data_IF_893551294228
#
_entry.id   IF_893551294228
#
_cell.length_a   1.000
_cell.length_b   1.000
_cell.length_c   1.000
_cell.angle_alpha   90.00
_cell.angle_beta   90.00
_cell.angle_gamma   90.00
#
_symmetry.space_group_name_H-M   'P 1'
#
loop_
_entity.id
_entity.type
_entity.pdbx_description
1 polymer ?
#
# COMPACT_ATOMS: atom_id res chain seq x y z
N UNK A 1 39.25 31.72 -0.51
CA UNK A 1 38.84 30.64 0.72
C UNK A 1 37.10 31.18 0.92
N UNK A 2 37.04 32.28 0.80
CA UNK A 2 35.18 32.53 1.21
C UNK A 2 34.31 31.49 0.38
N UNK A 3 34.52 31.77 -0.70
CA UNK A 3 33.39 30.93 -2.02
C UNK A 3 33.38 29.48 -1.66
N UNK A 4 34.62 28.72 -1.53
CA UNK A 4 34.52 27.47 -1.20
C UNK A 4 34.10 26.99 0.14
N UNK A 5 34.53 27.56 1.29
CA UNK A 5 33.22 27.48 2.48
C UNK A 5 32.28 27.86 2.05
N UNK A 6 32.02 29.03 1.65
CA UNK A 6 30.18 28.85 1.67
C UNK A 6 29.63 27.51 0.54
N UNK A 7 30.01 27.33 -0.26
CA UNK A 7 30.03 26.08 -1.37
C UNK A 7 29.94 24.79 -0.23
N UNK A 8 30.80 24.33 0.18
CA UNK A 8 31.12 23.50 1.29
C UNK A 8 29.79 22.99 2.02
N UNK A 9 29.24 24.56 3.09
CA UNK A 9 28.43 25.01 3.73
C UNK A 9 26.77 24.62 3.32
N UNK A 10 27.14 24.87 2.09
CA UNK A 10 25.58 24.81 1.18
C UNK A 10 25.48 22.74 1.07
N UNK A 11 26.95 22.51 0.77
CA UNK A 11 26.18 21.07 0.54
C UNK A 11 26.01 20.24 1.72
N UNK A 12 26.90 20.68 2.75
CA UNK A 12 26.64 19.63 4.43
C UNK A 12 24.94 20.39 4.63
N UNK A 13 24.84 21.49 4.58
CA UNK A 13 23.08 21.58 5.11
C UNK A 13 22.72 20.92 3.89
N UNK A 14 22.39 20.97 2.94
CA UNK A 14 21.61 20.08 2.13
C UNK A 14 21.91 18.57 1.86
N UNK A 15 23.09 18.04 2.19
CA UNK A 15 23.27 16.51 2.38
C UNK A 15 22.62 16.13 3.76
N UNK A 16 23.07 16.88 4.81
CA UNK A 16 21.98 16.81 5.95
C UNK A 16 20.64 16.70 5.67
N UNK A 17 19.97 17.92 5.49
CA UNK A 17 18.44 18.01 5.19
C UNK A 17 17.83 16.68 4.48
N UNK A 18 18.93 16.35 3.32
CA UNK A 18 18.50 14.77 2.42
C UNK A 18 18.28 13.66 3.66
N UNK A 19 19.63 13.45 4.34
CA UNK A 19 19.93 12.32 5.40
C UNK A 19 18.77 12.24 6.46
N UNK A 20 18.33 13.40 7.18
CA UNK A 20 17.21 13.24 8.08
C UNK A 20 15.63 13.37 7.62
N UNK A 21 15.82 13.30 6.00
CA UNK A 21 14.45 13.27 5.31
C UNK A 21 13.47 14.26 5.83
N UNK A 22 13.83 15.71 5.19
CA UNK A 22 13.05 16.98 5.80
C UNK A 22 12.01 17.11 4.94
N UNK A 23 10.93 16.93 5.14
CA UNK A 23 10.17 17.10 4.37
C UNK A 23 10.19 18.36 2.66
N UNK A 24 10.22 19.47 3.27
CA UNK A 24 10.32 20.73 2.43
C UNK A 24 11.76 20.16 1.07
N UNK A 25 12.82 19.58 2.09
CA UNK A 25 13.84 19.72 0.86
C UNK A 25 13.47 18.43 -0.13
N UNK A 26 12.78 17.39 0.14
CA UNK A 26 12.50 16.44 -0.58
C UNK A 26 11.35 16.62 -1.95
N UNK A 27 9.91 17.33 -1.28
CA UNK A 27 9.06 18.01 -1.86
C UNK A 27 9.32 18.63 -3.01
N UNK A 28 10.51 20.05 -2.99
CA UNK A 28 10.64 21.04 -3.43
C UNK A 28 11.81 21.05 -4.21
N UNK A 29 13.06 20.32 -3.86
CA UNK A 29 13.87 20.04 -4.60
C UNK A 29 14.49 18.68 -4.98
N UNK A 30 14.86 17.51 -3.95
CA UNK A 30 15.06 16.25 -4.52
C UNK A 30 14.35 15.56 -5.45
N UNK A 31 13.04 15.01 -4.90
CA UNK A 31 12.17 15.06 -5.86
C UNK A 31 11.42 15.33 -7.14
N UNK A 32 11.47 16.41 -7.26
CA UNK A 32 11.21 17.36 -8.61
C UNK A 32 12.68 17.55 -9.48
N UNK A 33 14.29 17.32 -9.14
CA UNK A 33 15.14 17.50 -9.66
C UNK A 33 15.34 16.00 -10.54
N UNK A 34 14.98 14.61 -9.48
CA UNK A 34 14.73 13.52 -10.18
C UNK A 34 13.65 13.02 -11.25
N UNK A 35 13.00 14.01 -11.15
CA UNK A 35 11.43 13.64 -12.06
C UNK A 35 11.92 14.51 -13.24
N UNK A 36 12.50 15.87 -13.07
CA UNK A 36 12.95 16.39 -14.17
C UNK A 36 13.93 15.20 -15.31
N UNK A 37 14.78 15.06 -14.66
CA UNK A 37 16.26 14.13 -15.24
C UNK A 37 16.26 12.67 -14.75
N UNK A 38 14.90 12.15 -14.65
CA UNK A 38 14.79 10.49 -14.54
C UNK A 38 14.02 10.03 -15.06
N UNK A 39 14.10 8.82 -15.98
CA UNK A 39 12.55 8.08 -16.40
C UNK A 39 12.43 7.57 -14.94
N UNK A 40 10.61 7.31 -15.50
CA UNK A 40 10.30 6.92 -13.63
C UNK A 40 10.47 5.14 -13.28
N UNK A 41 11.09 4.60 -14.33
CA UNK A 41 11.51 3.03 -13.84
C UNK A 41 13.08 3.38 -13.55
N UNK A 42 13.59 4.15 -14.32
CA UNK A 42 15.04 4.30 -13.85
C UNK A 42 15.21 4.67 -12.39
N UNK A 43 14.39 6.02 -11.94
CA UNK A 43 14.69 6.42 -11.40
C UNK A 43 14.12 5.66 -9.40
N UNK A 44 12.92 4.28 -9.92
CA UNK A 44 12.17 3.79 -9.14
C UNK A 44 13.58 2.32 -8.76
N UNK A 45 14.32 1.92 -9.37
CA UNK A 45 15.29 1.50 -9.72
C UNK A 45 16.81 1.63 -8.64
N UNK A 46 16.93 2.71 -8.99
CA UNK A 46 17.75 4.22 -8.38
C UNK A 46 17.71 3.56 -6.18
N UNK A 47 16.30 4.40 -6.44
CA UNK A 47 15.85 3.96 -5.47
C UNK A 47 15.45 2.70 -4.66
N UNK A 48 15.81 1.61 -5.09
CA UNK A 48 15.48 0.45 -4.46
C UNK A 48 16.97 0.18 -4.33
N UNK A 49 17.91 0.45 -4.98
CA UNK A 49 19.05 0.02 -4.89
C UNK A 49 19.90 0.93 -3.67
N UNK A 50 19.61 1.93 -3.88
CA UNK A 50 20.06 2.95 -2.47
C UNK A 50 19.31 2.63 -1.16
N UNK A 51 18.34 2.18 -1.05
CA UNK A 51 17.84 1.90 0.25
C UNK A 51 17.90 0.27 0.23
N UNK A 52 18.56 -0.56 -0.72
CA UNK A 52 19.07 -2.07 -0.12
C UNK A 52 20.94 -1.66 0.37
N UNK A 53 21.47 -0.55 -0.03
CA UNK A 53 22.66 -0.19 0.58
C UNK A 53 21.95 0.82 1.66
N UNK A 54 21.23 0.95 1.66
CA UNK A 54 20.98 1.67 3.46
C UNK A 54 21.38 3.42 3.06
N UNK A 55 21.42 3.69 1.95
CA UNK A 55 21.56 5.01 1.25
C UNK A 55 20.10 5.85 1.29
N UNK A 56 19.55 5.76 2.19
CA UNK A 56 18.45 6.54 2.30
C UNK A 56 18.24 7.23 3.50
N UNK A 57 17.25 8.24 4.07
CA UNK A 57 16.71 8.96 5.23
C UNK A 57 16.73 7.95 6.13
N UNK A 58 16.97 8.21 7.58
CA UNK A 58 16.56 7.61 8.46
C UNK A 58 15.17 8.66 8.96
N UNK A 59 14.26 8.47 9.37
CA UNK A 59 12.84 8.89 9.64
C UNK A 59 12.76 8.79 11.05
N UNK A 60 13.09 9.58 11.70
CA UNK A 60 13.36 9.35 13.60
C UNK A 60 11.88 8.85 13.77
N UNK A 61 11.60 7.95 14.96
CA UNK A 61 10.24 7.04 15.30
C UNK A 61 9.84 7.88 15.88
N UNK A 62 8.00 7.72 15.68
CA UNK A 62 7.25 8.90 16.89
C UNK A 62 7.24 8.52 18.36
N UNK A 63 8.49 9.57 18.89
CA UNK A 63 8.12 8.73 20.49
C UNK A 63 7.61 9.74 20.84
N UNK A 64 6.76 10.44 20.60
CA UNK A 64 5.53 11.52 21.03
C UNK A 64 4.29 11.03 21.08
N UNK A 65 3.33 12.00 22.24
CA UNK A 65 2.04 11.77 22.20
C UNK A 65 1.23 10.96 21.21
N UNK A 66 1.42 12.08 19.92
CA UNK A 66 0.99 11.98 19.10
C UNK A 66 1.26 10.02 18.46
N UNK A 67 2.03 9.54 18.79
CA UNK A 67 2.02 8.08 18.17
C UNK A 67 1.31 7.28 18.86
N UNK A 68 0.91 7.96 19.76
CA UNK A 68 0.39 7.06 20.53
C UNK A 68 -1.30 6.52 19.85
N UNK A 69 -1.53 7.01 19.32
CA UNK A 69 -3.01 7.37 18.39
C UNK A 69 -3.31 6.21 17.66
N UNK A 70 -2.06 6.09 17.11
CA UNK A 70 -1.41 5.17 15.81
C UNK A 70 -1.54 3.82 16.12
N UNK A 71 -0.98 2.97 17.38
CA UNK A 71 -0.51 1.86 17.91
C UNK A 71 -2.03 1.06 17.40
N UNK A 72 -1.58 -0.05 16.64
CA UNK A 72 -3.22 -0.93 16.32
C UNK A 72 -2.82 -2.24 16.14
N UNK A 73 -3.25 -3.38 15.90
CA UNK A 73 -3.31 -4.69 15.99
C UNK A 73 -4.29 -4.76 14.50
N UNK A 74 -3.45 -5.37 13.58
CA UNK A 74 -4.19 -5.86 11.99
C UNK A 74 -3.42 -7.12 12.04
N UNK A 75 -5.01 -8.23 11.88
CA UNK A 75 -4.67 -9.62 11.91
C UNK A 75 -3.80 -9.97 12.90
N UNK A 76 -3.98 -9.66 14.14
CA UNK A 76 -2.92 -10.26 15.20
C UNK A 76 -1.77 -10.39 15.05
N UNK A 77 -1.44 -8.80 14.41
CA UNK A 77 -0.22 -8.49 13.95
C UNK A 77 0.02 -7.42 14.99
N UNK A 78 0.84 -6.63 15.77
CA UNK A 78 1.23 -5.11 16.57
C UNK A 78 1.28 -4.42 15.54
N UNK A 79 1.16 -3.45 15.46
CA UNK A 79 1.91 -2.59 14.45
C UNK A 79 1.90 -1.46 15.25
N UNK A 80 3.36 -0.32 15.06
CA UNK A 80 3.61 0.36 15.87
C UNK A 80 2.47 1.89 15.32
N UNK A 81 2.17 1.93 13.71
CA UNK A 81 1.11 2.62 13.26
C UNK A 81 0.23 2.10 12.09
N UNK A 82 0.01 2.32 11.42
CA UNK A 82 -1.37 1.66 10.35
C UNK A 82 -0.66 1.81 8.61
N UNK A 83 0.16 2.59 8.99
CA UNK A 83 0.83 2.97 7.05
C UNK A 83 1.92 2.58 6.74
N UNK A 84 1.58 1.66 5.86
CA UNK A 84 2.29 0.83 5.16
C UNK A 84 2.78 1.28 3.69
N UNK A 85 3.81 0.57 3.57
CA UNK A 85 4.28 0.30 1.96
C UNK A 85 2.97 -0.61 1.34
N UNK A 86 3.00 0.10 0.10
CA UNK A 86 1.81 -1.09 -0.76
C UNK A 86 2.77 -1.73 -2.00
N UNK A 87 2.41 -3.16 -2.23
CA UNK A 87 2.85 -4.09 -3.16
C UNK A 87 3.46 -3.47 -4.16
N UNK A 88 4.57 -3.52 -5.28
CA UNK A 88 4.45 -3.13 -6.10
C UNK A 88 6.45 -2.32 -5.92
N UNK A 89 6.35 -1.38 -5.20
CA UNK A 89 7.96 -0.62 -5.06
C UNK A 89 8.85 -1.64 -4.26
N UNK A 90 9.03 -2.94 -3.85
CA UNK A 90 10.13 -3.55 -3.55
C UNK A 90 9.59 -5.00 -3.73
N UNK A 91 9.55 -4.85 -5.43
CA UNK A 91 9.38 -6.44 -6.04
C UNK A 91 9.96 -7.85 -5.84
N UNK A 92 10.87 -7.83 -5.25
CA UNK A 92 12.20 -9.08 -5.00
C UNK A 92 12.44 -8.66 -3.52
N UNK A 93 11.58 -7.90 -2.85
CA UNK A 93 12.68 -7.93 -1.34
C UNK A 93 13.97 -7.79 -1.05
N UNK A 94 14.24 -7.23 -2.03
CA UNK A 94 15.68 -6.33 -1.84
C UNK A 94 16.30 -5.44 -1.20
N UNK A 95 14.97 -4.94 -0.85
CA UNK A 95 15.39 -3.52 -0.01
C UNK A 95 14.79 -3.52 1.49
N UNK A 96 13.97 -4.41 1.81
CA UNK A 96 12.86 -4.12 3.03
C UNK A 96 13.38 -3.39 4.24
N UNK A 97 15.01 -4.09 4.59
CA UNK A 97 15.69 -3.51 5.70
C UNK A 97 15.99 -1.94 5.65
N UNK A 98 16.13 -1.06 4.48
CA UNK A 98 16.25 0.12 4.28
C UNK A 98 14.91 0.81 4.28
N UNK A 99 14.14 0.17 3.92
CA UNK A 99 12.51 0.88 3.16
C UNK A 99 12.11 1.03 4.36
N UNK A 100 12.12 0.28 6.01
CA UNK A 100 12.27 0.15 7.34
C UNK A 100 12.57 1.77 7.46
N UNK A 101 13.37 2.15 7.51
CA UNK A 101 14.18 3.40 7.40
C UNK A 101 13.24 5.05 7.47
N UNK A 102 11.84 4.11 6.66
CA UNK A 102 11.10 5.46 6.16
C UNK A 102 9.93 5.78 7.08
N UNK A 103 9.93 5.03 8.30
CA UNK A 103 8.75 4.79 8.89
C UNK A 103 7.54 4.60 9.24
N UNK A 104 7.55 3.17 8.10
CA UNK A 104 6.48 2.64 7.58
C UNK A 104 6.43 1.80 9.32
N UNK A 105 4.76 1.03 9.14
CA UNK A 105 4.58 0.24 10.04
C UNK A 105 4.69 -1.71 9.93
N UNK A 106 4.27 -1.28 8.05
CA UNK A 106 4.33 -2.47 7.67
C UNK A 106 5.05 -2.14 6.27
N UNK A 107 5.66 -3.25 5.65
CA UNK A 107 6.15 -3.40 4.48
C UNK A 107 5.36 -4.40 3.21
N UNK A 108 4.78 -4.53 2.31
CA UNK A 108 4.55 -5.46 1.33
C UNK A 108 5.45 -5.51 0.56
N UNK A 109 5.70 -6.97 -0.02
CA UNK A 109 6.96 -6.85 -1.23
C UNK A 109 5.98 -7.37 -2.47
N UNK A 110 6.70 -7.64 -3.59
CA UNK A 110 6.04 -8.33 -4.50
C UNK A 110 5.09 -7.56 -5.38
N UNK A 111 4.17 -7.83 -6.11
CA UNK A 111 4.25 -9.24 -6.59
C UNK A 111 4.98 -9.85 -6.65
N UNK A 112 5.26 -11.39 -6.48
CA UNK A 112 6.45 -12.09 -7.08
C UNK A 112 5.67 -12.95 -7.56
N UNK A 113 6.45 -14.15 -8.37
CA UNK A 113 5.49 -14.72 -9.04
C UNK A 113 6.66 -16.22 -8.97
N UNK A 114 6.32 -17.79 -9.36
CA UNK A 114 7.09 -18.41 -9.06
C UNK A 114 8.32 -18.54 -9.81
N UNK A 115 8.48 -18.38 -11.30
CA UNK A 115 9.45 -18.40 -11.82
C UNK A 115 9.92 -16.56 -12.28
N UNK A 116 11.24 -16.68 -12.75
CA UNK A 116 11.13 -15.25 -12.83
C UNK A 116 10.63 -14.68 -14.17
N UNK A 117 10.11 -13.40 -14.42
CA UNK A 117 9.43 -12.84 -15.47
C UNK A 117 10.35 -11.44 -15.81
N UNK A 118 10.59 -10.99 -16.84
CA UNK A 118 10.76 -9.88 -17.24
C UNK A 118 9.96 -8.35 -17.21
N UNK A 119 8.60 -8.91 -16.95
CA UNK A 119 7.36 -8.35 -17.20
C UNK A 119 7.08 -7.49 -18.81
N UNK A 120 6.01 -6.56 -19.03
CA UNK A 120 5.89 -6.21 -20.16
C UNK A 120 7.26 -5.10 -21.01
N UNK A 121 6.92 -4.83 -21.87
CA UNK A 121 7.91 -4.05 -22.56
C UNK A 121 8.45 -2.60 -21.90
N UNK A 122 9.75 -1.74 -22.31
CA UNK A 122 10.16 -0.35 -21.71
C UNK A 122 9.55 0.59 -22.93
N UNK A 123 8.85 1.52 -22.91
CA UNK A 123 8.26 1.70 -21.16
C UNK A 123 6.92 1.52 -20.87
N UNK A 124 7.10 1.30 -19.77
CA UNK A 124 5.81 0.61 -19.08
C UNK A 124 5.46 1.53 -17.89
N UNK A 125 6.05 2.46 -17.40
CA UNK A 125 5.60 3.82 -16.47
C UNK A 125 5.64 4.92 -16.57
N UNK A 126 4.96 6.11 -16.55
CA UNK A 126 4.46 7.19 -16.94
C UNK A 126 4.04 7.87 -15.57
N UNK A 127 4.85 9.04 -15.57
CA UNK A 127 4.17 10.23 -14.48
C UNK A 127 3.08 10.85 -15.34
N UNK A 128 2.06 11.18 -14.94
CA UNK A 128 1.12 12.44 -14.78
C UNK A 128 1.62 13.41 -13.86
N UNK A 129 2.50 13.98 -14.39
CA UNK A 129 2.90 15.17 -13.32
C UNK A 129 1.78 15.86 -12.78
N UNK A 130 0.92 16.60 -13.47
CA UNK A 130 -0.06 17.65 -13.29
C UNK A 130 -1.33 16.73 -11.96
N UNK A 131 -1.24 15.49 -12.36
CA UNK A 131 -2.04 15.14 -11.58
C UNK A 131 -1.42 14.36 -10.80
N UNK A 132 -0.29 14.28 -9.91
CA UNK A 132 0.34 13.53 -8.82
C UNK A 132 -0.08 12.42 -8.97
N UNK A 133 0.17 11.75 -10.36
CA UNK A 133 -0.65 10.13 -10.66
C UNK A 133 0.56 9.11 -11.18
N UNK A 134 0.47 8.06 -11.70
CA UNK A 134 1.10 7.09 -12.19
C UNK A 134 0.44 6.16 -12.98
N UNK A 135 0.56 5.67 -14.43
CA UNK A 135 0.33 5.11 -15.03
C UNK A 135 1.25 3.98 -15.05
N UNK A 136 1.16 2.38 -14.64
CA UNK A 136 2.34 1.53 -15.42
C UNK A 136 1.62 0.56 -15.58
N UNK A 137 1.95 -0.27 -16.86
CA UNK A 137 2.08 -1.77 -17.04
C UNK A 137 2.84 -2.31 -17.31
N UNK A 138 3.51 -2.67 -15.78
CA UNK A 138 4.82 -3.59 -15.73
C UNK A 138 4.65 -4.97 -15.83
N UNK A 139 3.07 -5.53 -16.09
CA UNK A 139 3.29 -7.27 -16.00
C UNK A 139 4.13 -8.16 -15.51
N UNK A 140 3.94 -7.85 -13.86
CA UNK A 140 4.89 -8.78 -12.93
C UNK A 140 6.37 -8.76 -13.10
N UNK A 141 7.01 -8.04 -13.64
CA UNK A 141 8.72 -8.00 -13.47
C UNK A 141 9.26 -8.48 -12.23
N UNK A 142 9.68 -9.63 -11.82
CA UNK A 142 10.21 -10.49 -10.57
C UNK A 142 11.20 -10.86 -11.38
N UNK A 143 12.00 -11.31 -9.82
CA UNK A 143 13.16 -12.14 -10.06
C UNK A 143 12.91 -13.95 -9.61
N UNK A 144 11.64 -13.69 -9.12
CA UNK A 144 11.17 -15.08 -9.15
C UNK A 144 11.61 -15.81 -7.60
N UNK A 145 10.83 -16.85 -6.96
CA UNK A 145 10.84 -17.00 -5.66
C UNK A 145 12.09 -17.19 -4.90
N UNK A 146 12.70 -17.88 -5.30
CA UNK A 146 14.32 -18.08 -4.95
C UNK A 146 15.01 -17.18 -4.40
N UNK A 147 15.27 -15.83 -5.76
CA UNK A 147 15.82 -14.53 -5.29
C UNK A 147 15.31 -14.20 -4.06
N UNK A 148 13.81 -13.31 -4.25
CA UNK A 148 13.35 -13.38 -2.80
C UNK A 148 13.83 -13.74 -1.85
N UNK A 149 13.65 -15.21 -1.44
CA UNK A 149 13.98 -15.77 0.04
C UNK A 149 15.50 -15.72 -0.22
N UNK A 150 16.27 -15.34 -0.87
CA UNK A 150 17.45 -15.10 -0.64
C UNK A 150 17.99 -13.54 -0.04
N UNK A 151 17.26 -13.00 -0.54
CA UNK A 151 17.22 -11.37 -0.62
C UNK A 151 16.47 -11.32 1.05
N UNK A 152 15.40 -11.63 1.28
CA UNK A 152 14.79 -11.50 2.45
C UNK A 152 15.51 -12.74 3.70
N UNK A 153 16.18 -13.62 3.56
CA UNK A 153 17.29 -14.03 4.07
C UNK A 153 18.72 -13.14 4.48
N UNK A 154 18.88 -12.54 3.84
CA UNK A 154 20.33 -12.07 3.70
C UNK A 154 19.91 -10.22 4.67
N UNK A 155 18.31 -10.43 4.99
CA UNK A 155 18.26 -9.14 5.34
C UNK A 155 17.65 -9.29 7.01
N UNK A 156 17.34 -10.56 7.17
CA UNK A 156 16.48 -11.24 8.33
C UNK A 156 16.93 -10.12 9.78
N UNK A 157 17.87 -10.20 10.02
CA UNK A 157 18.60 -9.28 11.23
C UNK A 157 18.38 -8.48 11.24
N UNK A 158 18.51 -7.63 9.91
CA UNK A 158 17.61 -6.53 10.19
C UNK A 158 16.51 -5.53 10.24
N UNK A 159 15.60 -6.79 9.46
CA UNK A 159 14.12 -7.10 9.51
C UNK A 159 14.08 -7.08 10.82
N UNK A 160 14.00 -7.76 12.13
CA UNK A 160 13.93 -8.22 12.68
C UNK A 160 14.30 -7.10 14.28
N UNK A 161 15.98 -6.50 13.98
CA UNK A 161 15.96 -5.90 14.80
C UNK A 161 15.31 -4.15 14.59
N UNK A 162 14.69 -4.21 13.30
CA UNK A 162 14.15 -3.07 12.92
C UNK A 162 12.29 -2.62 13.79
N UNK A 163 11.97 -4.06 13.80
CA UNK A 163 10.78 -4.88 14.20
C UNK A 163 9.81 -3.83 12.97
N UNK A 164 10.12 -4.51 11.82
CA UNK A 164 9.26 -3.93 10.94
C UNK A 164 8.06 -5.66 10.18
N UNK A 165 7.14 -5.24 10.04
CA UNK A 165 6.14 -6.80 9.25
C UNK A 165 6.37 -6.42 7.82
N UNK A 166 6.70 -7.54 7.49
CA UNK A 166 6.83 -7.99 6.06
C UNK A 166 5.62 -9.10 5.59
N UNK A 167 5.10 -8.45 4.64
CA UNK A 167 3.31 -9.24 4.10
C UNK A 167 4.46 -9.24 2.37
N UNK A 168 4.03 -10.54 2.16
CA UNK A 168 4.48 -10.83 0.38
C UNK A 168 3.25 -11.45 -0.26
N UNK A 169 3.24 -10.43 -1.34
CA UNK A 169 2.15 -9.98 -2.29
C UNK A 169 2.65 -11.21 -3.42
N UNK A 170 1.39 -12.25 -3.33
CA UNK A 170 2.07 -13.49 -4.87
C UNK A 170 1.08 -13.31 -5.85
N UNK A 171 1.58 -13.46 -6.77
CA UNK A 171 1.22 -13.61 -8.55
C UNK A 171 1.48 -14.66 -8.80
N UNK A 172 0.76 -14.58 -10.33
CA UNK A 172 1.05 -15.97 -10.67
C UNK A 172 1.96 -15.20 -12.06
N UNK A 173 3.27 -16.41 -12.83
CA UNK A 173 3.71 -16.15 -14.00
C UNK A 173 2.97 -15.48 -15.52
N UNK A 174 2.94 -15.02 -16.09
CA UNK A 174 2.61 -14.45 -17.23
C UNK A 174 1.70 -15.58 -18.03
N UNK A 175 2.65 -16.92 -18.61
CA UNK A 175 2.17 -17.96 -19.18
C UNK A 175 2.36 -19.43 -18.46
N UNK A 176 1.76 -19.52 -17.19
CA UNK A 176 1.59 -20.56 -16.39
C UNK A 176 0.12 -21.40 -16.91
N UNK A 177 0.53 -22.81 -16.67
CA UNK A 177 -0.83 -23.22 -16.97
C UNK A 177 -1.92 -23.57 -15.88
N UNK A 178 -1.17 -23.61 -14.71
CA UNK A 178 -1.55 -23.36 -13.14
C UNK A 178 -1.88 -22.05 -12.96
N UNK A 179 -2.44 -21.34 -12.85
CA UNK A 179 -2.25 -19.94 -12.47
C UNK A 179 -2.76 -20.28 -10.61
N UNK A 180 -3.38 -21.05 -10.51
CA UNK A 180 -3.93 -21.09 -8.78
C UNK A 180 -2.02 -22.31 -8.05
N UNK A 181 -1.96 -23.06 -9.29
CA UNK A 181 -0.87 -23.51 -8.33
C UNK A 181 0.29 -22.16 -8.14
N UNK A 182 0.28 -21.47 -8.90
CA UNK A 182 1.26 -20.60 -8.31
C UNK A 182 0.94 -20.02 -7.05
N UNK A 183 -0.05 -19.41 -6.58
CA UNK A 183 -0.24 -18.81 -5.11
C UNK A 183 -0.04 -20.29 -4.63
N UNK A 184 -0.09 -21.03 -4.62
CA UNK A 184 0.02 -22.53 -3.66
C UNK A 184 1.35 -22.68 -3.40
N UNK A 185 2.53 -22.28 -4.47
CA UNK A 185 3.80 -22.63 -4.63
C UNK A 185 4.19 -21.08 -3.81
N UNK A 186 4.00 -20.60 -3.93
CA UNK A 186 3.90 -19.24 -3.19
C UNK A 186 4.08 -19.35 -1.44
N UNK A 187 2.77 -19.29 -1.15
CA UNK A 187 2.53 -20.20 0.20
C UNK A 187 3.53 -21.37 0.63
N UNK A 188 3.90 -22.10 -0.03
CA UNK A 188 4.62 -23.23 0.35
C UNK A 188 5.91 -22.85 0.52
N UNK A 189 6.55 -22.01 -0.27
CA UNK A 189 8.61 -21.19 -0.25
C UNK A 189 7.94 -20.10 0.63
N UNK A 190 7.31 -19.45 1.24
CA UNK A 190 7.24 -18.35 2.03
C UNK A 190 6.73 -18.42 3.48
N UNK A 191 5.96 -19.87 3.54
CA UNK A 191 5.49 -19.96 4.66
C UNK A 191 6.04 -19.91 5.83
N UNK A 192 7.18 -20.32 5.89
CA UNK A 192 8.36 -20.78 7.23
C UNK A 192 9.64 -19.78 7.41
N UNK A 193 9.23 -18.75 6.51
CA UNK A 193 10.42 -18.00 6.39
C UNK A 193 9.93 -16.54 7.59
N UNK A 194 10.63 -16.99 8.89
CA UNK A 194 10.01 -15.96 10.08
C UNK A 194 10.09 -14.44 9.76
N UNK A 195 10.83 -13.87 8.35
CA UNK A 195 10.86 -12.86 8.09
C UNK A 195 9.03 -12.37 7.67
N UNK A 196 8.72 -13.45 7.18
CA UNK A 196 7.43 -13.00 6.40
C UNK A 196 6.30 -13.26 7.84
N UNK A 197 5.29 -11.98 7.73
CA UNK A 197 4.35 -12.24 8.88
C UNK A 197 2.83 -12.42 8.00
N UNK A 198 2.71 -11.87 7.13
CA UNK A 198 1.39 -11.90 6.21
C UNK A 198 1.41 -12.35 4.59
N UNK A 199 0.44 -12.85 4.18
CA UNK A 199 0.65 -13.04 2.61
C UNK A 199 -0.80 -12.66 1.96
N UNK A 200 -0.36 -12.38 0.54
CA UNK A 200 -1.73 -11.51 -0.20
C UNK A 200 -1.71 -12.10 -1.70
N UNK A 201 -2.89 -12.67 -1.75
CA UNK A 201 -3.17 -13.41 -3.19
C UNK A 201 -3.73 -12.04 -4.27
N UNK A 202 -2.48 -12.12 -5.24
CA UNK A 202 -3.16 -10.67 -6.12
C UNK A 202 -4.04 -11.19 -7.08
N UNK A 203 -5.67 -10.85 -7.34
CA UNK A 203 -6.03 -11.30 -8.38
C UNK A 203 -6.80 -9.77 -9.38
N UNK A 204 -5.54 -8.87 -9.16
CA UNK A 204 -6.40 -7.65 -9.45
C UNK A 204 -5.64 -6.89 -10.47
N UNK A 205 -4.30 -7.00 -10.42
CA UNK A 205 -3.26 -5.98 -11.59
C UNK A 205 -3.94 -6.34 -12.84
N UNK A 206 -4.11 -5.00 -13.70
CA UNK A 206 -4.76 -4.85 -15.33
C UNK A 206 -4.00 -5.48 -16.11
N UNK A 207 -2.33 -6.00 -15.50
CA UNK A 207 -1.13 -5.65 -16.52
C UNK A 207 -0.72 -7.24 -16.54
N UNK A 208 -1.12 -8.21 -16.44
CA UNK A 208 -1.29 -9.76 -16.55
C UNK A 208 -2.47 -10.19 -17.52
N UNK A 209 -2.43 -10.82 -18.43
CA UNK A 209 -3.83 -10.75 -19.30
C UNK A 209 -4.79 -11.99 -18.26
N UNK A 210 -5.98 -11.93 -18.06
CA UNK A 210 -6.86 -12.68 -18.03
C UNK A 210 -6.67 -12.51 -16.21
N UNK A 211 -6.35 -11.97 -15.49
CA UNK A 211 -5.83 -12.01 -13.95
C UNK A 211 -7.21 -11.48 -13.44
N UNK A 212 -7.68 -10.37 -14.06
CA UNK A 212 -8.89 -10.01 -13.00
C UNK A 212 -10.13 -10.31 -13.43
N UNK A 213 -9.95 -11.83 -14.13
CA UNK A 213 -10.95 -12.76 -14.35
C UNK A 213 -11.35 -13.55 -12.78
N UNK A 214 -10.10 -13.88 -12.33
CA UNK A 214 -9.98 -14.85 -11.03
C UNK A 214 -10.82 -14.14 -9.89
N UNK A 215 -11.52 -13.07 -10.44
CA UNK A 215 -12.45 -12.18 -9.23
C UNK A 215 -13.79 -12.44 -9.71
N UNK A 216 -14.31 -13.09 -10.67
CA UNK A 216 -15.34 -13.72 -10.60
C UNK A 216 -15.68 -14.65 -10.07
N UNK A 217 -16.98 -14.79 -9.65
CA UNK A 217 -17.77 -15.67 -8.65
C UNK A 217 -17.46 -17.33 -8.73
N UNK A 218 -17.01 -17.62 -9.41
CA UNK A 218 -16.74 -19.17 -9.90
C UNK A 218 -14.66 -19.20 -9.99
N UNK A 219 -14.69 -18.47 -10.47
CA UNK A 219 -12.79 -18.77 -10.33
C UNK A 219 -12.30 -18.17 -8.71
N UNK A 220 -12.91 -17.16 -8.34
CA UNK A 220 -12.50 -16.99 -6.88
C UNK A 220 -12.62 -17.81 -6.18
N UNK A 221 -14.04 -18.54 -6.28
CA UNK A 221 -13.96 -20.23 -5.38
C UNK A 221 -13.25 -20.61 -5.40
N UNK A 222 -13.04 -21.37 -6.42
CA UNK A 222 -12.25 -22.35 -6.83
C UNK A 222 -10.34 -21.88 -6.34
N UNK A 223 -9.88 -20.89 -6.59
CA UNK A 223 -8.77 -19.85 -6.05
C UNK A 223 -9.13 -20.50 -4.18
N UNK A 224 -9.91 -19.83 -3.78
CA UNK A 224 -10.15 -20.10 -2.13
C UNK A 224 -9.84 -21.75 -1.81
N UNK A 225 -10.59 -22.29 -2.86
CA UNK A 225 -10.60 -23.95 -2.02
C UNK A 225 -9.67 -24.43 -1.96
N UNK A 226 -8.48 -24.06 -2.84
CA UNK A 226 -7.13 -24.53 -2.99
C UNK A 226 -6.02 -23.92 -2.30
N UNK A 227 -6.27 -22.71 -2.37
CA UNK A 227 -4.94 -22.20 -1.68
C UNK A 227 -5.44 -21.89 -0.30
N UNK A 228 -6.60 -22.15 0.19
CA UNK A 228 -7.50 -22.23 1.73
C UNK A 228 -6.52 -23.86 1.96
N UNK A 229 -6.92 -24.95 1.69
CA UNK A 229 -6.55 -26.44 1.59
C UNK A 229 -4.99 -26.27 1.92
N UNK A 230 -4.29 -25.72 1.33
CA UNK A 230 -2.68 -25.63 1.30
C UNK A 230 -2.62 -24.69 2.35
N UNK A 231 -2.86 -23.69 2.53
CA UNK A 231 -2.96 -22.48 3.90
C UNK A 231 -3.03 -23.91 5.50
N UNK A 232 -3.88 -24.46 5.19
CA UNK A 232 -4.60 -25.32 6.59
C UNK A 232 -3.35 -26.53 6.58
N UNK A 233 -2.65 -27.01 5.31
CA UNK A 233 -1.83 -27.81 5.64
C UNK A 233 -0.57 -27.34 6.46
N UNK A 234 -0.18 -25.80 6.28
CA UNK A 234 0.89 -25.20 6.67
C UNK A 234 0.65 -24.51 8.02
N UNK A 235 -0.50 -24.29 8.20
CA UNK A 235 -1.23 -23.98 9.32
C UNK A 235 -0.68 -24.78 10.41
N UNK A 236 -1.39 -26.68 10.41
CA UNK A 236 -0.89 -27.67 10.92
C UNK A 236 0.35 -28.04 11.55
N UNK A 237 1.43 -26.94 11.13
CA UNK A 237 3.07 -27.61 11.19
C UNK A 237 3.83 -26.21 11.93
N UNK A 238 3.00 -24.86 11.53
CA UNK A 238 3.55 -23.75 11.83
C UNK A 238 3.22 -22.75 11.88
N UNK A 239 3.76 -21.27 12.72
CA UNK A 239 2.68 -20.51 13.43
C UNK A 239 2.19 -19.71 11.99
N UNK A 240 0.75 -19.82 12.56
CA UNK A 240 -0.30 -19.18 11.82
C UNK A 240 0.07 -17.96 11.05
N UNK A 241 0.10 -17.60 9.36
CA UNK A 241 -0.22 -16.28 8.66
C UNK A 241 -1.33 -15.78 8.37
N UNK A 242 -1.46 -14.50 8.43
CA UNK A 242 -2.77 -14.15 7.59
C UNK A 242 -2.75 -14.20 6.26
N UNK A 243 -3.74 -14.59 5.30
CA UNK A 243 -3.70 -14.53 4.13
C UNK A 243 -4.70 -13.28 3.66
N UNK A 244 -4.23 -12.41 3.00
CA UNK A 244 -5.63 -11.27 2.46
C UNK A 244 -5.92 -11.52 0.90
N UNK A 245 -6.66 -11.47 0.58
CA UNK A 245 -7.16 -11.12 -1.34
C UNK A 245 -6.86 -9.64 -1.37
N UNK A 246 -6.31 -8.98 -2.87
CA UNK A 246 -6.03 -8.08 -3.18
C UNK A 246 -7.40 -7.41 -4.77
N UNK A 247 -8.21 -6.61 -4.03
CA UNK A 247 -9.18 -6.69 -5.01
C UNK A 247 -9.12 -5.32 -6.29
N UNK A 248 -9.73 -5.01 -7.54
CA UNK A 248 -9.41 -4.13 -8.09
C UNK A 248 -10.74 -3.13 -7.49
N UNK A 249 -10.56 -2.01 -7.74
CA UNK A 249 -11.36 -0.77 -7.90
C UNK A 249 -12.36 -0.46 -8.87
N UNK A 250 -12.07 -1.31 -9.98
CA UNK A 250 -12.94 -1.22 -11.16
C UNK A 250 -14.04 -2.61 -11.26
N UNK A 251 -15.31 -2.63 -10.10
CA UNK A 251 -15.57 -3.62 -10.39
C UNK A 251 -17.40 -3.07 -9.98
N UNK A 252 -18.20 -4.13 -10.51
CA UNK A 252 -19.59 -3.39 -10.27
C UNK A 252 -20.36 -3.66 -9.08
N UNK A 253 -21.30 -2.98 -8.56
CA UNK A 253 -22.02 -3.13 -7.27
C UNK A 253 -22.36 -5.43 -6.86
N UNK A 254 -23.08 -5.72 -7.91
CA UNK A 254 -22.96 -7.11 -8.13
C UNK A 254 -21.62 -7.91 -8.38
N UNK A 255 -20.76 -7.18 -8.28
CA UNK A 255 -19.60 -8.21 -8.61
C UNK A 255 -18.68 -8.08 -7.32
N UNK A 256 -18.72 -6.85 -6.60
CA UNK A 256 -18.55 -6.36 -4.94
C UNK A 256 -19.51 -7.45 -3.85
N UNK A 257 -20.80 -7.67 -4.69
CA UNK A 257 -21.56 -8.42 -3.64
C UNK A 257 -21.16 -9.78 -3.54
N UNK A 258 -20.88 -10.19 -4.61
CA UNK A 258 -21.10 -11.68 -5.25
C UNK A 258 -19.33 -12.20 -3.83
N UNK A 259 -18.22 -11.27 -4.24
CA UNK A 259 -16.88 -10.90 -3.68
C UNK A 259 -17.06 -10.73 -2.23
N UNK A 260 -18.03 -10.16 -1.45
CA UNK A 260 -17.96 -9.80 -0.02
C UNK A 260 -18.81 -11.12 0.32
N UNK A 261 -19.64 -12.15 -0.51
CA UNK A 261 -20.28 -13.24 0.08
C UNK A 261 -19.77 -14.44 -0.14
N UNK A 262 -18.22 -14.25 -0.88
CA UNK A 262 -17.74 -15.36 -1.05
C UNK A 262 -16.56 -15.09 0.29
N UNK A 263 -16.23 -14.01 0.10
CA UNK A 263 -14.95 -14.02 1.49
C UNK A 263 -15.75 -13.81 2.81
N UNK A 264 -16.79 -13.82 3.19
CA UNK A 264 -17.54 -13.83 4.16
C UNK A 264 -17.64 -15.43 4.66
N UNK A 265 -17.73 -15.97 3.73
CA UNK A 265 -18.06 -17.39 3.93
C UNK A 265 -16.56 -18.18 4.37
N UNK A 266 -15.44 -17.73 3.49
CA UNK A 266 -14.36 -17.92 3.55
C UNK A 266 -13.61 -17.85 4.81
N UNK A 267 -13.94 -16.25 5.77
CA UNK A 267 -13.56 -15.61 6.85
C UNK A 267 -13.68 -16.36 7.85
N UNK A 268 -15.33 -17.04 8.05
CA UNK A 268 -14.97 -17.87 8.97
C UNK A 268 -14.94 -18.91 9.24
N UNK A 269 -13.45 -18.92 9.91
CA UNK A 269 -12.77 -20.39 10.50
C UNK A 269 -13.88 -21.48 10.84
N UNK A 270 -14.20 -22.44 9.70
CA UNK A 270 -15.09 -23.80 10.87
C UNK A 270 -13.72 -24.36 11.34
N UNK A 271 -13.74 -25.56 12.41
CA UNK A 271 -13.44 -25.78 13.01
C UNK A 271 -11.79 -26.87 12.18
N UNK A 272 -11.94 -26.75 10.92
CA UNK A 272 -10.88 -27.53 10.24
C UNK A 272 -10.26 -26.69 9.31
N UNK A 273 -10.84 -25.65 8.63
CA UNK A 273 -10.20 -24.60 7.70
C UNK A 273 -9.79 -23.50 7.77
N UNK A 274 -8.53 -23.21 7.06
CA UNK A 274 -7.99 -21.45 7.34
C UNK A 274 -8.85 -21.10 6.37
N UNK A 275 -9.12 -19.72 7.27
CA UNK A 275 -9.68 -18.78 6.67
C UNK A 275 -8.88 -17.62 5.39
N UNK A 276 -9.91 -16.95 4.97
CA UNK A 276 -9.29 -15.62 4.41
C UNK A 276 -9.20 -14.46 5.53
N UNK A 277 -8.29 -14.14 5.46
CA UNK A 277 -8.27 -13.33 6.90
C UNK A 277 -8.39 -11.93 7.01
N UNK A 278 -8.21 -10.84 5.32
CA UNK A 278 -8.88 -9.74 5.19
C UNK A 278 -8.60 -9.52 3.45
N UNK A 279 -8.64 -8.38 3.17
CA UNK A 279 -9.00 -7.40 1.90
C UNK A 279 -7.63 -6.24 2.15
N UNK A 280 -7.21 -6.32 1.00
CA UNK A 280 -6.72 -4.98 0.70
C UNK A 280 -7.15 -4.63 -0.88
N UNK A 281 -7.68 -3.12 -0.48
CA UNK A 281 -8.59 -2.58 -1.49
C UNK A 281 -8.28 -1.12 -1.60
N UNK A 282 -7.62 -0.33 -2.66
CA UNK A 282 -7.49 -1.24 -3.92
C UNK A 282 -6.15 -1.16 -4.92
N UNK A 283 -6.06 -2.07 -5.98
CA UNK A 283 -5.01 -2.15 -6.84
C UNK A 283 -5.69 -0.94 -7.45
N UNK A 284 -4.58 -0.72 -9.05
CA UNK A 284 -4.74 0.47 -9.40
C UNK A 284 -5.98 0.42 -10.40
N UNK A 285 -6.47 1.54 -11.07
CA UNK A 285 -7.71 1.55 -11.64
C UNK A 285 -7.20 1.70 -13.56
N UNK A 286 -8.42 0.65 -14.28
CA UNK A 286 -8.13 1.67 -15.90
C UNK A 286 -9.23 2.16 -16.01
N UNK A 287 -9.60 2.92 -15.02
CA UNK A 287 -10.46 4.03 -15.49
C UNK A 287 -9.67 5.63 -15.27
N UNK A 288 -10.00 6.35 -16.70
CA UNK A 288 -9.41 7.57 -17.27
C UNK A 288 -10.48 8.82 -16.82
N UNK A 289 -10.34 8.96 -15.54
CA UNK A 289 -10.79 10.61 -15.05
C UNK A 289 -10.92 11.30 -16.00
N UNK A 290 -11.89 12.05 -16.54
CA UNK A 290 -11.96 13.00 -17.81
C UNK A 290 -11.67 14.32 -16.65
N UNK A 291 -11.34 14.44 -15.11
CA UNK A 291 -10.81 15.54 -14.74
C UNK A 291 -9.72 15.62 -14.32
N UNK A 292 -8.47 14.03 -14.95
CA UNK A 292 -6.88 14.52 -15.64
C UNK A 292 -6.47 15.89 -16.13
N UNK A 293 -5.21 16.64 -16.20
CA UNK A 293 -4.69 16.96 -16.53
C UNK A 293 -3.78 17.18 -17.12
N UNK A 294 -2.60 15.88 -17.19
CA UNK A 294 -1.73 15.99 -17.88
C UNK A 294 -2.07 15.70 -19.22
N UNK A 295 -0.50 15.38 -20.22
CA UNK A 295 -0.62 15.32 -21.21
C UNK A 295 -1.57 13.83 -21.89
N UNK A 296 -2.98 14.02 -23.07
CA UNK A 296 -4.15 13.29 -23.53
C UNK A 296 -2.69 11.91 -23.89
N UNK A 297 -1.61 12.12 -24.37
CA UNK A 297 -0.82 10.79 -24.93
C UNK A 297 -0.43 10.32 -24.04
N UNK A 298 0.03 11.07 -22.64
CA UNK A 298 0.24 10.15 -21.73
C UNK A 298 -0.82 9.50 -20.58
N UNK A 299 -2.24 10.50 -20.52
CA UNK A 299 -3.32 9.79 -20.33
C UNK A 299 -3.93 8.57 -20.61
N UNK A 300 -3.88 8.54 -21.86
CA UNK A 300 -4.39 7.13 -22.61
C UNK A 300 -3.05 5.86 -22.78
N UNK A 301 -2.36 6.05 -22.19
CA UNK A 301 -1.52 5.31 -22.27
C UNK A 301 -2.08 3.81 -21.18
N UNK A 302 -1.43 2.97 -22.17
CA UNK A 302 -2.18 1.27 -21.43
C UNK A 302 -1.72 1.36 -20.18
N UNK A 303 -2.44 0.46 -19.03
CA UNK A 303 -2.36 0.14 -17.76
C UNK A 303 -3.00 0.96 -16.48
N UNK A 304 -2.54 0.69 -15.27
CA UNK A 304 -3.01 0.89 -14.28
C UNK A 304 -2.99 2.20 -13.70
N UNK A 305 -3.88 3.37 -13.58
CA UNK A 305 -3.55 4.77 -12.99
C UNK A 305 -3.88 4.77 -11.70
N UNK A 306 -3.13 5.08 -10.82
CA UNK A 306 -2.61 5.36 -9.27
C UNK A 306 -2.43 6.97 -8.74
N UNK A 307 -2.33 6.92 -7.52
CA UNK A 307 -2.66 8.37 -7.18
C UNK A 307 -3.42 9.34 -6.84
N UNK A 308 -3.79 10.47 -6.90
CA UNK A 308 -5.11 11.17 -6.10
C UNK A 308 -6.35 10.78 -7.27
N UNK A 309 -6.16 10.75 -8.43
CA UNK A 309 -7.19 10.45 -9.39
C UNK A 309 -8.09 8.84 -9.04
N UNK A 310 -7.33 8.09 -8.30
CA UNK A 310 -7.43 6.82 -7.45
C UNK A 310 -8.30 6.94 -6.13
N UNK A 311 -8.37 8.40 -5.57
CA UNK A 311 -8.67 8.30 -4.20
C UNK A 311 -10.30 7.45 -3.66
N UNK A 312 -10.82 8.82 -4.52
CA UNK A 312 -12.05 8.70 -4.17
C UNK A 312 -13.12 6.96 -4.64
N UNK A 313 -12.62 6.33 -5.72
CA UNK A 313 -12.96 5.28 -6.27
C UNK A 313 -12.47 3.86 -4.92
N UNK A 314 -10.91 4.27 -5.19
CA UNK A 314 -10.62 3.03 -3.97
C UNK A 314 -11.36 3.24 -2.63
N UNK A 315 -11.48 4.56 -2.21
CA UNK A 315 -12.51 4.89 -0.96
C UNK A 315 -14.24 3.98 -0.86
N UNK A 316 -14.65 4.39 -2.10
CA UNK A 316 -15.56 3.91 -1.83
C UNK A 316 -15.74 2.20 -1.88
N UNK A 317 -14.70 1.20 -2.72
CA UNK A 317 -15.04 -0.03 -2.77
C UNK A 317 -15.19 -0.17 -0.74
N UNK A 318 -13.80 0.21 -0.45
CA UNK A 318 -13.68 0.51 0.89
C UNK A 318 -15.52 0.25 1.51
N UNK A 319 -15.80 1.63 1.17
CA UNK A 319 -16.98 1.84 2.33
C UNK A 319 -17.91 0.84 1.48
N UNK A 320 -18.10 0.22 0.18
CA UNK A 320 -19.02 -0.68 0.23
C UNK A 320 -18.56 -2.06 0.49
N UNK A 321 -17.26 -2.60 0.35
CA UNK A 321 -16.81 -3.68 1.53
C UNK A 321 -17.12 -3.93 2.51
N UNK A 322 -16.52 -3.19 3.33
CA UNK A 322 -16.63 -3.01 4.92
C UNK A 322 -18.55 -3.28 5.18
N UNK A 323 -19.77 -2.43 4.65
CA UNK A 323 -20.78 -2.92 4.68
C UNK A 323 -21.18 -4.09 4.02
N UNK A 324 -20.77 -4.66 3.02
CA UNK A 324 -21.34 -5.44 2.91
C UNK A 324 -20.74 -7.11 3.87
N UNK A 325 -19.46 -6.60 4.42
CA UNK A 325 -18.75 -7.56 4.87
C UNK A 325 -19.13 -7.43 6.95
N UNK A 326 -20.02 -6.43 7.11
CA UNK A 326 -20.48 -6.25 8.44
C UNK A 326 -19.70 -5.70 9.07
N UNK A 327 -18.40 -5.59 8.63
CA UNK A 327 -17.13 -4.60 9.55
C UNK A 327 -16.14 -5.96 9.92
N UNK A 328 -16.80 -7.08 9.29
CA UNK A 328 -16.42 -8.98 10.24
C UNK A 328 -14.93 -8.57 9.35
N UNK A 329 -14.76 -8.25 8.19
CA UNK A 329 -13.69 -9.07 7.44
C UNK A 329 -12.55 -7.46 7.79
N UNK A 330 -11.31 -7.52 8.33
CA UNK A 330 -10.48 -6.21 8.17
C UNK A 330 -10.07 -5.81 6.61
N UNK A 331 -9.88 -4.60 6.61
CA UNK A 331 -9.44 -4.11 5.10
C UNK A 331 -8.38 -3.36 5.59
N UNK A 332 -6.97 -3.11 4.57
CA UNK A 332 -6.37 -2.62 3.92
C UNK A 332 -6.81 -1.53 3.04
N UNK A 333 -6.47 -0.53 3.78
CA UNK A 333 -7.09 0.84 2.42
C UNK A 333 -5.92 1.32 1.75
N UNK A 334 -5.77 1.33 0.06
CA UNK A 334 -4.94 1.91 -0.79
C UNK A 334 -5.77 2.47 -1.90
N UNK A 335 -4.65 3.51 -2.25
CA UNK A 335 -5.31 4.32 -3.58
C UNK A 335 -5.50 5.17 -3.29
N UNK A 336 -4.53 6.31 -3.86
CA UNK A 336 -4.54 7.82 -3.82
C UNK A 336 -4.41 8.81 -2.14
N UNK A 337 -3.88 8.07 -1.50
CA UNK A 337 -2.93 8.74 -0.20
C UNK A 337 -1.96 9.44 -0.19
N UNK A 338 -1.71 10.60 -0.38
CA UNK A 338 -1.10 12.05 0.12
C UNK A 338 -1.14 12.34 1.39
N UNK A 339 -1.99 12.08 2.24
CA UNK A 339 -2.20 13.38 3.77
C UNK A 339 -2.99 12.39 4.33
N UNK A 340 -2.31 12.85 5.76
CA UNK A 340 -3.27 12.04 6.88
C UNK A 340 -4.92 11.92 6.74
N UNK A 341 -5.22 13.11 5.93
CA UNK A 341 -6.81 13.24 5.68
C UNK A 341 -7.39 12.32 5.06
N UNK A 342 -6.30 11.74 4.04
CA UNK A 342 -6.94 10.61 2.90
C UNK A 342 -6.81 9.12 3.59
N UNK A 343 -5.94 8.94 4.70
CA UNK A 343 -5.69 7.92 5.31
C UNK A 343 -6.71 8.29 6.72
N UNK A 344 -7.36 8.85 6.79
CA UNK A 344 -8.55 8.96 7.93
C UNK A 344 -9.46 8.93 7.34
N UNK A 345 -10.22 9.31 6.42
CA UNK A 345 -11.13 9.27 5.52
C UNK A 345 -11.11 7.60 4.94
N UNK A 346 -10.06 6.67 4.52
CA UNK A 346 -10.49 5.39 4.10
C UNK A 346 -10.76 4.77 5.77
N UNK A 347 -10.20 5.19 6.72
CA UNK A 347 -10.18 4.64 8.53
C UNK A 347 -11.49 4.37 8.53
N UNK A 348 -12.06 5.85 8.37
CA UNK A 348 -13.28 6.02 8.87
C UNK A 348 -14.52 5.20 7.84
N UNK A 349 -14.20 5.45 6.69
CA UNK A 349 -14.83 4.49 5.77
C UNK A 349 -14.86 2.91 5.93
N UNK A 350 -13.66 2.55 6.39
CA UNK A 350 -13.39 1.28 7.16
C UNK A 350 -12.44 0.45 6.83
N UNK A 351 -11.34 0.95 6.36
CA UNK A 351 -9.90 0.18 6.72
C UNK A 351 -9.37 0.67 7.97
N UNK A 352 -8.74 -0.95 8.59
CA UNK A 352 -8.29 -1.14 9.45
C UNK A 352 -6.54 -0.40 9.74
N UNK A 353 -6.01 -0.22 8.30
CA UNK A 353 -4.75 0.11 8.32
C UNK A 353 -5.04 0.88 6.39
N UNK A 354 -3.66 1.54 6.11
CA UNK A 354 -3.29 2.02 4.72
C UNK A 354 -2.18 1.69 4.15
N UNK A 355 -2.31 1.74 2.91
CA UNK A 355 -0.90 1.54 2.09
C UNK A 355 -0.56 2.84 1.23
N UNK A 356 0.57 3.38 1.08
CA UNK A 356 0.84 4.32 -0.22
C UNK A 356 2.21 3.66 -0.47
N UNK A 357 2.38 4.03 -1.93
CA UNK A 357 2.93 4.18 -2.90
C UNK A 357 3.28 4.91 -3.89
N UNK A 358 2.22 5.63 -4.71
CA UNK A 358 2.26 7.20 -5.68
C UNK A 358 2.76 7.87 -4.92
N UNK A 359 2.51 8.50 -3.72
CA UNK A 359 3.00 9.77 -2.98
C UNK A 359 4.70 9.47 -2.72
N UNK A 360 4.86 8.41 -2.18
CA UNK A 360 6.58 8.47 -1.80
C UNK A 360 7.07 8.73 -3.13
N UNK A 361 6.72 8.61 -4.42
CA UNK A 361 7.28 9.14 -6.07
C UNK A 361 7.16 10.51 -5.93
N UNK A 362 6.12 11.11 -5.21
CA UNK A 362 6.30 12.47 -5.48
C UNK A 362 6.79 13.32 -4.42
N UNK A 363 6.91 12.70 -2.86
CA UNK A 363 6.77 13.56 -1.90
C UNK A 363 8.69 12.90 -1.29
N UNK A 364 8.63 11.89 -1.83
CA UNK A 364 10.20 11.52 -0.89
C UNK A 364 9.70 10.12 0.31
N UNK A 365 10.47 9.84 1.05
CA UNK A 365 10.45 9.20 1.90
C UNK A 365 10.15 10.22 3.31
N UNK A 366 9.92 11.50 3.58
CA UNK A 366 9.53 11.98 4.33
C UNK A 366 8.04 12.00 4.29
N UNK A 367 7.21 11.67 3.37
CA UNK A 367 5.64 11.97 3.40
C UNK A 367 5.09 10.89 4.46
N UNK A 368 5.69 9.81 4.74
CA UNK A 368 5.55 8.63 5.60
C UNK A 368 5.01 9.25 6.97
N UNK A 369 6.14 10.11 7.66
CA UNK A 369 5.60 10.68 8.96
C UNK A 369 4.38 12.16 8.95
N UNK A 370 4.47 12.81 7.35
CA UNK A 370 3.57 13.98 7.20
C UNK A 370 2.34 13.43 7.42
N UNK A 371 2.07 12.01 6.54
CA UNK A 371 0.73 10.88 6.32
C UNK A 371 0.58 10.46 8.08
N UNK A 372 1.60 10.43 8.85
CA UNK A 372 1.11 9.49 10.00
C UNK A 372 0.98 10.89 11.14
N UNK A 373 1.47 12.02 11.52
CA UNK A 373 1.29 12.49 11.78
C UNK A 373 -0.02 13.47 12.16
N UNK A 374 -0.64 13.80 10.37
CA UNK A 374 -1.55 14.84 9.99
C UNK A 374 -2.88 13.46 10.59
N UNK A 375 -2.58 12.11 10.48
CA UNK A 375 -4.20 11.15 10.70
C UNK A 375 -4.01 11.50 12.21
N UNK A 376 -2.69 10.81 12.80
CA UNK A 376 -2.94 11.26 14.53
C UNK A 376 -3.62 12.59 15.09
N UNK A 377 -3.67 13.09 14.33
CA UNK A 377 -3.90 14.75 14.86
C UNK A 377 -6.09 14.92 13.90
N UNK A 378 -6.28 14.59 12.84
CA UNK A 378 -7.34 14.33 12.55
C UNK A 378 -8.19 13.12 13.75
N UNK A 379 -7.25 11.72 13.86
CA UNK A 379 -7.94 11.31 15.26
C UNK A 379 -8.06 12.03 16.64
N UNK A 380 -7.32 12.80 17.00
CA UNK A 380 -7.26 13.33 18.15
C UNK A 380 -8.81 14.25 18.05
N UNK A 381 -8.71 15.36 17.17
CA UNK A 381 -9.73 16.34 17.24
C UNK A 381 -10.99 15.82 16.80
N UNK A 382 -11.24 14.70 16.29
CA UNK A 382 -12.21 13.89 15.60
C UNK A 382 -12.66 13.23 17.32
N UNK A 383 -12.15 13.60 18.27
CA UNK A 383 -12.71 12.43 19.90
C UNK A 383 -12.46 10.88 19.91
N UNK A 384 -11.51 10.42 18.70
CA UNK A 384 -10.87 9.13 18.70
C UNK A 384 -10.24 9.00 19.38
N UNK A 385 -9.76 8.23 20.74
CA UNK A 385 -8.80 8.01 21.47
C UNK A 385 -7.79 7.15 20.97
N UNK A 386 -7.43 6.40 19.66
CA UNK A 386 -6.93 5.92 19.00
C UNK A 386 -7.77 5.56 17.62
N UNK A 387 -6.78 5.10 16.48
CA UNK A 387 -7.08 4.61 15.42
C UNK A 387 -8.53 3.38 15.18
N UNK A 388 -8.28 2.63 16.24
CA UNK A 388 -9.10 1.45 16.24
C UNK A 388 -10.74 2.05 16.06
N UNK A 389 -11.00 3.04 17.07
CA UNK A 389 -12.47 3.72 17.82
C UNK A 389 -12.53 4.44 16.50
N UNK A 390 -11.56 4.76 15.63
CA UNK A 390 -12.31 5.24 14.02
C UNK A 390 -12.42 4.24 12.94
N UNK A 391 -12.09 3.27 13.11
CA UNK A 391 -12.45 2.00 11.70
C UNK A 391 -14.23 2.11 11.97
N UNK A 392 -14.45 2.78 10.16
CA UNK A 392 -15.86 2.23 10.01
C UNK A 392 -17.05 3.57 10.72
N UNK A 393 -15.89 4.46 11.47
CA UNK A 393 -16.37 5.21 11.95
C UNK A 393 -18.32 5.74 11.66
N UNK A 394 -17.84 5.91 9.79
CA UNK A 394 -19.11 6.61 9.08
C UNK A 394 -20.48 6.06 9.11
N UNK A 395 -19.97 3.99 9.12
CA UNK A 395 -21.08 3.08 9.65
C UNK A 395 -22.15 2.96 10.42
N UNK A 396 -21.62 3.62 11.93
CA UNK A 396 -22.31 3.58 13.54
C UNK A 396 -23.44 4.66 13.11
N UNK A 397 -24.42 4.02 13.99
CA UNK A 397 -25.43 4.90 13.97
C UNK A 397 -25.18 6.40 15.29
N UNK A 398 -25.45 7.28 14.84
CA UNK A 398 -24.73 8.43 15.66
C UNK A 398 -23.16 8.90 15.82
N UNK A 399 -22.90 8.45 14.60
CA UNK A 399 -21.24 8.23 14.28
C UNK A 399 -20.96 9.46 13.24
N UNK A 400 -19.61 9.71 13.08
CA UNK A 400 -19.50 10.70 11.88
C UNK A 400 -20.15 10.89 10.66
N UNK A 401 -21.29 10.15 10.40
CA UNK A 401 -22.01 10.09 9.37
C UNK A 401 -22.89 11.25 9.38
N UNK A 402 -23.05 12.21 10.78
CA UNK A 402 -23.91 12.90 10.55
C UNK A 402 -23.42 14.13 11.77
N UNK A 403 -21.97 14.23 11.48
CA UNK A 403 -21.05 14.95 12.41
C UNK A 403 -20.08 16.03 10.98
N UNK A 404 -20.32 17.17 11.75
CA UNK A 404 -18.82 17.64 10.65
C UNK A 404 -18.13 16.93 11.16
N UNK A 405 -16.53 16.83 10.23
CA UNK A 405 -15.35 15.92 10.38
C UNK A 405 -14.19 17.38 11.05
N UNK A 406 -13.85 17.38 12.14
CA UNK A 406 -13.07 18.63 12.46
C UNK A 406 -12.07 18.43 12.26
N UNK A 407 -11.80 19.79 11.41
CA UNK A 407 -10.21 20.20 11.06
C UNK A 407 -9.17 20.40 11.48
N UNK A 408 -7.74 19.84 11.66
CA UNK A 408 -6.63 20.16 12.28
C UNK A 408 -6.42 21.28 12.01
N UNK A 409 -6.57 22.69 12.88
CA UNK A 409 -5.87 24.09 13.25
C UNK A 409 -5.10 24.05 11.76
N UNK A 410 -3.96 23.90 11.26
CA UNK A 410 -3.10 24.00 10.53
C UNK A 410 -3.77 23.59 8.73
N UNK A 411 -5.03 22.78 8.85
CA UNK A 411 -5.39 22.64 7.61
C UNK A 411 -6.59 23.81 7.48
N UNK A 412 -6.86 24.47 8.29
CA UNK A 412 -7.72 25.58 8.03
C UNK A 412 -7.28 27.13 7.60
N UNK A 413 -5.72 26.73 7.66
CA UNK A 413 -4.75 27.78 6.86
C UNK A 413 -4.43 27.48 5.45
N UNK A 414 -4.63 26.12 4.80
CA UNK A 414 -4.73 25.83 3.68
C UNK A 414 -6.43 25.85 3.16
N UNK A 415 -6.88 26.91 2.96
CA UNK A 415 -8.56 27.21 2.38
C UNK A 415 -8.84 26.30 1.04
N UNK A 416 -7.79 25.71 0.30
CA UNK A 416 -8.30 24.94 -0.98
C UNK A 416 -8.07 23.59 -0.42
N UNK A 417 -7.28 23.06 0.13
CA UNK A 417 -7.27 21.65 0.89
C UNK A 417 -8.10 21.25 1.95
N UNK A 418 -8.57 22.17 2.42
CA UNK A 418 -9.95 22.68 3.35
C UNK A 418 -11.36 22.28 2.70
N UNK A 419 -11.13 23.41 2.17
CA UNK A 419 -12.51 23.15 1.14
C UNK A 419 -12.91 21.61 0.22
N UNK A 420 -11.82 21.47 -0.40
CA UNK A 420 -11.78 19.52 -0.83
C UNK A 420 -12.16 18.96 -0.09
N UNK A 421 -11.16 18.73 1.21
CA UNK A 421 -12.31 17.70 2.28
C UNK A 421 -13.40 17.69 2.54
N UNK A 422 -13.85 18.95 2.43
CA UNK A 422 -15.32 19.43 3.30
C UNK A 422 -16.42 19.35 2.17
N UNK A 423 -15.83 19.65 1.21
CA UNK A 423 -16.90 18.97 -0.40
C UNK A 423 -17.07 17.74 -0.10
N UNK A 424 -16.49 16.70 0.02
CA UNK A 424 -16.13 15.52 -0.04
C UNK A 424 -16.90 14.61 1.01
N UNK A 425 -16.80 15.30 2.37
CA UNK A 425 -17.32 14.67 3.84
C UNK A 425 -18.58 16.10 4.37
N UNK A 426 -18.79 16.86 3.80
CA UNK A 426 -20.15 17.75 3.94
C UNK A 426 -21.34 17.55 3.24
N UNK A 427 -22.23 16.53 3.73
CA UNK A 427 -23.88 16.85 3.64
C UNK A 427 -24.45 16.40 5.01
#
# INVERSE_FOLDING_TARGET
MSKKLGSLLTLAIGGTSIFIGDYYTYSHYVVPLIQRTWHAEHSHIFAIKSARHGIVPRIPKDDDEVSSYLKTNLLGIDLNNPVGLAAGFDKDGEAVAGLSNFGFGFIEVGSVTPNPQRGNMYPRVFRLMEDRAIINRYGFNNLGHETMVNNLDRQSKAIKKNNIVVGVNLGKNRDTKDAIGDYVSGLQRFYNLDTVRYFVINISSPNTPNLRKMQDAKELTQLLDRVLREKSRLDSSSVKKPLLLKIAPDLTDEQLKDISSIVVRYSKSTNDRSAIDGLIISNTTVTRPSSLLSDPKLIYEEGGLSGPPLRQLSTNVIRKMYKLTNGSVPIIGVGGIESGADAFEKIIAGASAVQLLTSLTYFGPPIVKAVKTELALFLHYNGFRNIRDAIGAEHRPGGLSNKTIQLPPQWNVDSKKSNEFQTMHGK
#
